data_IF_587605416337
#
_entry.id   IF_587605416337
#
_cell.length_a   1.000
_cell.length_b   1.000
_cell.length_c   1.000
_cell.angle_alpha   90.00
_cell.angle_beta   90.00
_cell.angle_gamma   90.00
#
_symmetry.space_group_name_H-M   'P 1'
#
loop_
_entity.id
_entity.type
_entity.pdbx_description
1 polymer ?
#
# COMPACT_ATOMS: atom_id res chain seq x y z
N UNK A 1 -36.17 31.32 -27.97
CA UNK A 1 -35.36 31.23 -26.51
C UNK A 1 -35.04 29.62 -26.61
N UNK A 2 -34.98 28.91 -27.63
CA UNK A 2 -34.68 27.58 -27.67
C UNK A 2 -32.96 27.21 -28.21
N UNK A 3 -32.44 28.06 -29.28
CA UNK A 3 -31.28 28.35 -29.39
C UNK A 3 -29.80 28.74 -27.89
N UNK A 4 -30.50 29.42 -27.46
CA UNK A 4 -29.46 29.22 -26.15
C UNK A 4 -29.97 28.30 -24.79
N UNK A 5 -30.65 27.26 -24.83
CA UNK A 5 -30.84 26.05 -24.33
C UNK A 5 -29.46 25.30 -24.73
N UNK A 6 -29.50 25.27 -25.96
CA UNK A 6 -28.95 24.08 -26.29
C UNK A 6 -27.09 24.09 -26.21
N UNK A 7 -26.33 25.63 -26.53
CA UNK A 7 -25.43 25.85 -26.26
C UNK A 7 -24.93 25.53 -24.80
N UNK A 8 -25.96 25.41 -23.86
CA UNK A 8 -25.90 26.03 -22.43
C UNK A 8 -25.49 24.60 -22.04
N UNK A 9 -26.28 23.61 -22.72
CA UNK A 9 -26.53 22.07 -23.10
C UNK A 9 -25.12 21.69 -23.33
N UNK A 10 -24.34 21.80 -24.65
CA UNK A 10 -22.72 21.54 -25.30
C UNK A 10 -22.13 22.31 -24.37
N UNK A 11 -22.08 22.82 -23.74
CA UNK A 11 -21.28 23.83 -22.80
C UNK A 11 -21.25 23.18 -21.44
N UNK A 12 -21.94 22.36 -20.80
CA UNK A 12 -22.40 21.44 -19.49
C UNK A 12 -22.05 19.98 -19.85
N UNK A 13 -22.14 19.87 -21.23
CA UNK A 13 -21.71 18.40 -21.51
C UNK A 13 -20.30 18.69 -21.99
N UNK A 14 -19.29 19.18 -22.39
CA UNK A 14 -17.87 19.64 -22.72
C UNK A 14 -17.11 19.86 -21.00
N UNK A 15 -17.92 20.63 -20.16
CA UNK A 15 -18.03 20.44 -19.07
C UNK A 15 -17.22 19.46 -18.12
N UNK A 16 -18.47 18.43 -18.44
CA UNK A 16 -18.69 17.39 -17.41
C UNK A 16 -17.25 15.99 -18.30
N UNK A 17 -17.19 15.83 -19.48
CA UNK A 17 -16.49 15.01 -20.33
C UNK A 17 -14.87 15.08 -20.00
N UNK A 18 -14.61 16.75 -19.78
CA UNK A 18 -13.40 17.26 -19.69
C UNK A 18 -12.89 17.19 -18.17
N UNK A 19 -14.08 17.39 -17.19
CA UNK A 19 -13.83 17.11 -15.81
C UNK A 19 -13.70 15.50 -15.93
N UNK A 20 -13.74 14.83 -16.36
CA UNK A 20 -14.04 12.81 -16.61
C UNK A 20 -12.45 12.29 -16.72
N UNK A 21 -12.78 12.60 -18.18
CA UNK A 21 -10.96 12.83 -18.67
C UNK A 21 -9.63 13.17 -17.92
N UNK A 22 -9.78 14.33 -17.07
CA UNK A 22 -8.79 14.63 -15.68
C UNK A 22 -9.01 13.48 -15.15
N UNK A 23 -10.18 13.48 -14.31
CA UNK A 23 -9.99 12.45 -13.46
C UNK A 23 -9.21 11.06 -13.89
N UNK A 24 -9.87 10.69 -14.81
CA UNK A 24 -8.83 9.50 -15.33
C UNK A 24 -8.16 9.32 -15.71
N UNK A 25 -7.04 10.79 -15.99
CA UNK A 25 -5.69 11.25 -16.43
C UNK A 25 -5.06 11.11 -15.41
N UNK A 26 -5.63 11.32 -14.02
CA UNK A 26 -4.75 11.50 -12.65
C UNK A 26 -5.00 10.23 -11.90
N UNK A 27 -5.54 9.25 -12.19
CA UNK A 27 -5.47 7.97 -11.62
C UNK A 27 -4.72 6.98 -12.49
N UNK A 28 -4.85 7.24 -13.48
CA UNK A 28 -3.92 6.50 -14.93
C UNK A 28 -2.50 6.81 -14.51
N UNK A 29 -1.94 8.37 -14.54
CA UNK A 29 -0.34 8.79 -14.21
C UNK A 29 -0.26 8.00 -12.87
N UNK A 30 -0.99 7.77 -11.45
CA UNK A 30 -0.69 7.48 -10.55
C UNK A 30 -0.65 6.20 -10.18
N UNK A 31 -1.38 5.72 -10.84
CA UNK A 31 -1.55 4.11 -11.16
C UNK A 31 -0.16 3.46 -11.91
N UNK A 32 -0.21 4.34 -12.89
CA UNK A 32 1.50 3.89 -13.49
C UNK A 32 2.55 3.92 -12.85
N UNK A 33 3.00 5.13 -12.11
CA UNK A 33 3.65 5.85 -11.21
C UNK A 33 4.34 4.78 -10.16
N UNK A 34 2.92 4.20 -9.40
CA UNK A 34 2.66 3.13 -8.62
C UNK A 34 3.56 2.02 -8.76
N UNK A 35 3.10 1.67 -10.42
CA UNK A 35 3.62 -0.11 -10.79
C UNK A 35 5.13 0.07 -11.00
N UNK A 36 6.04 1.03 -11.09
CA UNK A 36 7.07 1.08 -10.66
C UNK A 36 7.87 0.96 -9.67
N UNK A 37 6.87 1.62 -8.79
CA UNK A 37 7.63 1.86 -7.61
C UNK A 37 8.38 0.43 -7.00
N UNK A 38 9.27 0.33 -6.26
CA UNK A 38 10.04 -0.99 -5.89
C UNK A 38 9.93 -1.10 -4.91
N UNK A 39 10.44 -0.11 -3.69
CA UNK A 39 10.44 0.15 -2.50
C UNK A 39 9.26 0.52 -1.95
N UNK A 40 9.06 0.41 -0.41
CA UNK A 40 8.27 0.76 0.64
C UNK A 40 8.55 2.77 0.47
N UNK A 41 9.45 3.49 0.05
CA UNK A 41 9.79 4.88 0.52
C UNK A 41 9.43 5.46 -1.06
N UNK A 42 9.27 4.16 -2.02
CA UNK A 42 9.30 5.08 -3.38
C UNK A 42 7.52 5.35 -3.26
N UNK A 43 6.72 4.17 -2.96
CA UNK A 43 5.24 4.15 -3.37
C UNK A 43 4.65 5.44 -1.94
N UNK A 44 5.40 5.73 -0.16
CA UNK A 44 5.26 6.30 -0.03
C UNK A 44 5.69 8.31 -0.79
N UNK A 45 6.65 8.14 -1.22
CA UNK A 45 6.60 9.68 -2.07
C UNK A 45 5.80 10.09 -2.96
N UNK A 46 5.85 9.01 -3.86
CA UNK A 46 4.72 9.26 -5.14
C UNK A 46 3.53 9.23 -4.73
N UNK A 47 2.92 8.84 -3.98
CA UNK A 47 1.73 8.84 -2.94
C UNK A 47 1.76 10.27 -2.73
N UNK A 48 2.23 10.81 -1.86
CA UNK A 48 2.06 11.51 -0.81
C UNK A 48 2.23 12.90 -2.62
N UNK A 49 3.52 12.89 -3.33
CA UNK A 49 3.20 13.90 -4.15
C UNK A 49 2.27 14.10 -5.03
N UNK A 50 1.88 12.99 -5.38
CA UNK A 50 0.65 12.73 -5.98
C UNK A 50 -0.83 13.34 -5.22
N UNK A 51 -0.91 12.96 -3.64
CA UNK A 51 -1.74 13.71 -3.16
C UNK A 51 -2.00 15.12 -3.40
N UNK A 52 -0.61 15.76 -2.90
CA UNK A 52 0.28 16.98 -2.78
C UNK A 52 -0.85 17.84 -4.24
N UNK A 53 -0.33 17.50 -5.41
CA UNK A 53 -0.51 17.93 -7.08
C UNK A 53 -2.13 17.85 -7.11
N UNK A 54 -3.03 16.96 -6.27
CA UNK A 54 -4.21 16.51 -7.14
C UNK A 54 -5.13 17.24 -5.98
N UNK A 55 -4.93 17.22 -4.74
CA UNK A 55 -5.94 17.59 -3.70
C UNK A 55 -5.51 19.09 -3.26
N UNK A 56 -4.07 19.68 -3.46
CA UNK A 56 -3.43 20.48 -3.24
C UNK A 56 -3.77 20.41 -1.42
N UNK A 57 -3.34 19.07 -1.13
CA UNK A 57 -3.04 18.56 0.68
C UNK A 57 -1.94 18.13 0.85
N UNK A 58 -1.30 18.34 1.93
CA UNK A 58 0.07 17.83 2.17
C UNK A 58 -0.27 16.31 2.50
N UNK A 59 0.26 15.27 2.66
CA UNK A 59 0.18 14.34 2.85
C UNK A 59 1.32 13.30 4.18
N UNK A 60 1.65 12.43 4.35
CA UNK A 60 2.14 11.19 5.32
C UNK A 60 1.99 9.62 5.03
N UNK A 61 2.21 9.17 4.34
CA UNK A 61 2.34 7.86 4.57
C UNK A 61 2.85 6.91 5.73
N UNK A 62 2.34 6.14 6.01
CA UNK A 62 2.88 5.58 7.80
C UNK A 62 2.68 4.18 7.68
N UNK A 63 3.39 3.03 7.60
CA UNK A 63 3.75 2.02 7.05
C UNK A 63 4.17 1.40 8.87
N UNK A 64 3.67 0.16 9.18
CA UNK A 64 4.06 -0.52 10.23
C UNK A 64 5.25 -0.79 10.22
N UNK A 65 6.49 -1.15 11.31
CA UNK A 65 7.45 -1.71 11.36
C UNK A 65 7.09 -3.23 11.80
N UNK A 66 8.13 -4.03 12.16
CA UNK A 66 8.33 -5.04 12.64
C UNK A 66 7.38 -5.62 14.05
N UNK A 67 6.96 -4.67 14.27
CA UNK A 67 6.06 -4.85 16.05
C UNK A 67 5.07 -3.98 15.93
N UNK A 68 4.62 -4.27 14.25
CA UNK A 68 3.43 -3.37 14.39
C UNK A 68 2.90 -1.90 14.48
N UNK A 69 4.26 -0.94 14.86
CA UNK A 69 3.60 0.46 14.89
C UNK A 69 4.27 1.37 13.98
N UNK A 70 3.00 1.67 13.93
CA UNK A 70 2.78 3.14 12.43
C UNK A 70 4.18 4.19 12.51
N UNK A 71 5.35 4.26 11.22
CA UNK A 71 6.38 4.91 11.30
C UNK A 71 6.07 5.37 9.99
N UNK A 72 6.12 7.21 9.73
CA UNK A 72 6.35 7.71 8.77
C UNK A 72 7.96 7.47 7.99
N UNK A 73 7.58 7.27 6.43
CA UNK A 73 8.58 7.07 5.80
C UNK A 73 9.52 7.79 4.94
N UNK A 74 8.64 9.05 5.30
CA UNK A 74 9.11 10.55 4.64
C UNK A 74 9.03 11.45 5.68
N UNK A 75 9.58 12.68 5.40
CA UNK A 75 9.81 13.77 6.97
C UNK A 75 8.63 14.38 6.62
N UNK A 76 7.84 14.73 7.70
CA UNK A 76 6.44 15.12 7.63
C UNK A 76 7.27 16.52 7.56
N UNK A 77 6.74 17.61 6.59
CA UNK A 77 7.24 18.56 6.69
C UNK A 77 5.63 19.66 7.09
N UNK A 78 5.65 20.59 8.14
CA UNK A 78 4.66 21.50 7.95
C UNK A 78 3.36 21.13 8.81
N UNK A 79 2.93 19.28 8.99
CA UNK A 79 2.00 19.22 8.96
C UNK A 79 1.50 19.29 10.58
N UNK A 80 0.19 19.46 10.49
CA UNK A 80 -0.45 19.63 11.73
C UNK A 80 -0.45 18.19 12.89
N UNK A 81 0.30 18.05 13.79
CA UNK A 81 0.47 16.79 14.63
C UNK A 81 -1.26 16.00 15.04
N UNK A 82 -0.45 14.91 14.54
CA UNK A 82 -1.57 13.48 15.16
C UNK A 82 -1.54 12.90 16.26
N UNK A 83 -2.87 12.08 16.63
CA UNK A 83 -2.51 11.47 18.21
C UNK A 83 -1.76 9.97 17.49
N UNK A 84 -0.91 9.89 17.92
CA UNK A 84 -0.27 8.32 17.33
C UNK A 84 -1.30 7.01 17.90
N UNK A 85 -2.41 7.39 18.92
CA UNK A 85 -3.04 6.33 19.21
C UNK A 85 -4.44 6.29 18.67
N UNK A 86 -4.79 6.87 17.84
CA UNK A 86 -5.58 7.41 16.81
C UNK A 86 -5.33 6.86 14.85
N UNK A 87 -4.22 7.30 14.83
CA UNK A 87 -3.36 6.20 13.57
C UNK A 87 -3.91 4.63 13.86
N UNK A 88 -2.85 4.28 15.26
CA UNK A 88 -2.83 3.17 15.28
C UNK A 88 -4.32 2.53 15.48
N UNK A 89 -5.27 2.58 16.10
CA UNK A 89 -6.58 2.78 15.74
C UNK A 89 -7.18 2.30 14.72
N UNK A 90 -7.08 3.40 14.11
CA UNK A 90 -7.69 3.69 12.24
C UNK A 90 -6.73 2.46 11.66
N UNK A 91 -5.79 2.14 11.92
CA UNK A 91 -4.81 1.17 11.29
C UNK A 91 -5.50 -0.64 11.53
N UNK A 92 -5.57 -0.46 12.88
CA UNK A 92 -6.02 -1.89 13.39
C UNK A 92 -7.62 -2.06 13.50
N UNK A 93 -8.35 -0.67 13.45
CA UNK A 93 -10.01 -0.97 12.91
C UNK A 93 -9.93 -1.16 11.10
N UNK A 94 -8.87 -0.50 10.33
CA UNK A 94 -9.43 -0.23 8.74
C UNK A 94 -10.31 0.72 8.97
N UNK A 95 -10.52 1.40 9.93
CA UNK A 95 -12.00 2.54 9.50
C UNK A 95 -11.30 3.40 9.93
N UNK A 96 -11.90 4.78 8.79
CA UNK A 96 -11.04 6.30 8.72
C UNK A 96 -11.25 6.99 9.91
N UNK A 97 -10.19 8.04 10.24
CA UNK A 97 -10.76 9.07 11.56
C UNK A 97 -10.76 10.63 11.15
N UNK A 98 -10.22 11.76 11.79
CA UNK A 98 -10.21 12.39 11.52
C UNK A 98 -11.72 13.46 10.60
N UNK A 99 -11.25 14.54 9.89
CA UNK A 99 -12.17 15.39 9.40
C UNK A 99 -13.08 14.70 8.59
N UNK A 100 -14.63 14.64 9.10
CA UNK A 100 -15.84 14.01 8.01
C UNK A 100 -15.81 12.71 8.35
N UNK A 101 -15.53 12.17 9.92
CA UNK A 101 -15.52 11.07 10.04
C UNK A 101 -16.39 11.43 11.54
N UNK A 102 -16.59 9.70 11.98
CA UNK A 102 -17.47 10.04 13.48
C UNK A 102 -16.16 9.85 15.06
N UNK A 103 -14.97 9.32 14.26
CA UNK A 103 -13.96 9.32 15.16
C UNK A 103 -12.61 10.34 14.84
N UNK A 104 -12.74 11.36 15.86
CA UNK A 104 -11.69 12.46 15.66
C UNK A 104 -12.18 13.99 14.94
N UNK A 105 -13.74 14.23 14.89
CA UNK A 105 -13.99 15.06 13.70
C UNK A 105 -13.28 16.57 13.86
N UNK A 106 -12.76 16.94 15.05
CA UNK A 106 -12.19 18.39 15.18
C UNK A 106 -10.70 18.87 14.57
N UNK A 107 -10.21 17.82 13.85
CA UNK A 107 -8.79 18.39 13.34
C UNK A 107 -8.77 18.41 12.21
N UNK A 108 -7.84 19.05 11.49
CA UNK A 108 -7.58 19.66 9.91
C UNK A 108 -7.32 18.62 8.92
N UNK A 109 -7.37 17.61 9.43
CA UNK A 109 -6.84 16.72 8.60
C UNK A 109 -7.57 15.08 8.28
N UNK A 110 -7.78 14.21 7.33
CA UNK A 110 -7.99 12.98 7.65
C UNK A 110 -7.19 11.83 7.45
N UNK A 111 -7.20 10.48 8.43
CA UNK A 111 -6.40 9.40 8.64
C UNK A 111 -7.08 8.66 7.79
N UNK A 112 -6.57 8.03 6.93
CA UNK A 112 -7.28 7.06 5.56
C UNK A 112 -6.20 5.87 5.80
N UNK A 113 -6.59 4.77 6.35
CA UNK A 113 -6.17 3.36 5.74
C UNK A 113 -6.04 3.14 4.70
N UNK A 114 -4.89 2.07 4.08
CA UNK A 114 -4.33 1.83 2.87
C UNK A 114 -4.91 0.25 3.13
N UNK A 115 -5.74 -0.14 2.81
CA UNK A 115 -6.75 -1.22 2.77
C UNK A 115 -7.02 -1.90 1.40
N UNK A 116 -5.83 -3.66 1.57
CA UNK A 116 -6.94 -3.51 0.01
C UNK A 116 -7.41 -5.09 0.73
N UNK A 117 -8.55 -5.79 0.15
CA UNK A 117 -9.67 -6.78 0.99
C UNK A 117 -9.81 -6.57 1.86
N UNK A 118 -9.24 -7.37 2.98
CA UNK A 118 -9.33 -7.25 4.50
C UNK A 118 -8.22 -7.08 5.25
N UNK A 119 -7.16 -6.75 4.26
CA UNK A 119 -5.73 -6.49 5.06
C UNK A 119 -5.51 -4.91 4.84
N UNK A 120 -5.12 -4.53 6.02
CA UNK A 120 -4.52 -2.60 6.49
C UNK A 120 -3.03 -2.75 5.99
N UNK A 121 -2.30 -2.32 5.01
CA UNK A 121 -0.87 -2.22 5.36
C UNK A 121 -0.07 -0.90 5.47
N UNK A 122 -1.03 -0.12 5.70
CA UNK A 122 -0.70 1.16 6.61
C UNK A 122 -1.74 2.19 6.41
N UNK A 123 -0.90 3.55 6.98
CA UNK A 123 -2.21 4.78 7.09
C UNK A 123 -1.39 5.65 6.14
N UNK A 124 -2.67 6.90 5.28
CA UNK A 124 -2.42 7.53 4.97
C UNK A 124 -3.40 9.33 5.92
N UNK A 125 -1.99 10.36 6.47
CA UNK A 125 -3.04 11.45 6.93
C UNK A 125 -3.20 11.83 5.75
N UNK A 126 -4.22 12.82 5.72
CA UNK A 126 -4.51 14.30 4.54
C UNK A 126 -4.78 15.26 5.09
N UNK A 127 -3.73 16.26 5.05
CA UNK A 127 -4.36 17.61 5.77
C UNK A 127 -4.37 18.41 4.81
N UNK A 128 -5.54 18.89 3.89
CA UNK A 128 -6.00 19.69 3.01
C UNK A 128 -5.60 20.63 3.01
N UNK A 129 -5.03 21.96 2.30
CA UNK A 129 -5.12 23.63 2.66
C UNK A 129 -6.84 24.34 2.67
N UNK A 130 -7.70 23.35 2.03
CA UNK A 130 -9.14 23.75 2.38
C UNK A 130 -9.85 22.23 2.40
N UNK A 131 -10.06 22.34 3.41
CA UNK A 131 -10.78 20.69 4.14
C UNK A 131 -12.81 20.65 3.60
N UNK A 132 -13.28 22.08 3.36
CA UNK A 132 -14.38 22.25 2.32
C UNK A 132 -14.34 21.65 0.88
N UNK A 133 -13.62 22.12 0.40
CA UNK A 133 -12.97 21.14 -1.21
C UNK A 133 -12.49 19.87 -0.74
N UNK A 134 -11.95 19.19 0.07
CA UNK A 134 -11.77 17.99 0.14
C UNK A 134 -12.76 17.03 0.43
N UNK A 135 -13.85 17.64 1.44
CA UNK A 135 -14.94 16.96 1.90
C UNK A 135 -16.23 17.32 0.47
N UNK A 136 -15.88 17.55 -0.82
CA UNK A 136 -16.76 17.52 -1.36
C UNK A 136 -16.82 15.77 -2.59
N UNK A 137 -18.07 15.34 -2.68
CA UNK A 137 -18.41 13.95 -2.94
C UNK A 137 -17.09 13.28 -3.83
N UNK A 138 -17.08 13.69 -4.90
CA UNK A 138 -15.99 13.72 -6.18
C UNK A 138 -15.06 13.55 -6.05
N UNK A 139 -14.57 14.79 -4.60
CA UNK A 139 -13.01 14.74 -4.55
C UNK A 139 -12.40 13.29 -3.40
N UNK A 140 -14.03 12.99 -2.50
CA UNK A 140 -14.05 11.83 -1.50
C UNK A 140 -13.26 10.89 -2.50
N UNK A 141 -14.55 10.49 -3.61
CA UNK A 141 -14.01 9.65 -4.06
C UNK A 141 -13.00 9.06 -5.19
N UNK A 142 -12.41 10.30 -5.94
CA UNK A 142 -11.27 10.63 -5.71
C UNK A 142 -9.75 9.85 -5.21
N UNK A 143 -10.04 10.15 -3.69
CA UNK A 143 -9.15 10.26 -2.53
C UNK A 143 -9.20 8.39 -1.86
N UNK A 144 -9.93 7.90 -2.44
CA UNK A 144 -10.83 6.39 -1.88
C UNK A 144 -9.91 5.91 -2.99
N UNK A 145 -10.16 6.28 -4.41
CA UNK A 145 -9.44 5.39 -5.06
C UNK A 145 -8.19 5.35 -5.43
N UNK A 146 -7.44 6.88 -4.84
CA UNK A 146 -5.73 6.89 -4.38
C UNK A 146 -5.51 5.88 -3.26
N UNK A 147 -6.37 6.11 -2.40
CA UNK A 147 -6.00 5.12 -1.19
C UNK A 147 -5.66 3.85 -1.74
N UNK A 148 -6.70 3.36 -2.38
CA UNK A 148 -7.00 1.96 -2.96
C UNK A 148 -5.55 1.23 -3.63
N UNK A 149 -5.01 2.57 -4.64
CA UNK A 149 -3.93 2.27 -5.33
C UNK A 149 -2.81 2.08 -4.91
N UNK A 150 -2.18 2.90 -3.82
CA UNK A 150 -1.35 2.87 -2.64
C UNK A 150 -1.40 1.21 -2.28
N UNK A 151 -2.82 1.28 -1.59
CA UNK A 151 -2.73 0.26 -0.96
C UNK A 151 -2.24 -1.36 -1.80
N UNK A 152 -2.93 -1.23 -2.91
CA UNK A 152 -2.73 -2.65 -3.94
C UNK A 152 -1.08 -2.40 -4.31
N UNK A 153 -0.04 -1.41 -4.17
CA UNK A 153 0.82 -1.28 -4.37
C UNK A 153 1.77 -1.81 -3.09
N UNK A 154 1.40 -1.30 -2.43
CA UNK A 154 2.15 -2.00 -0.72
C UNK A 154 1.54 -3.55 -0.93
N UNK A 155 0.35 -4.38 -1.01
CA UNK A 155 0.37 -5.11 -1.10
C UNK A 155 0.95 -5.77 -1.85
N UNK A 156 1.52 -5.60 -3.45
CA UNK A 156 2.01 -6.56 -4.28
C UNK A 156 3.46 -6.01 -3.84
N UNK A 157 4.35 -5.33 -3.20
CA UNK A 157 5.48 -4.99 -2.52
C UNK A 157 5.70 -6.50 -1.46
N UNK A 158 4.60 -6.44 -0.24
CA UNK A 158 4.68 -7.46 0.18
C UNK A 158 4.54 -8.99 -0.17
N UNK A 159 4.17 -9.25 -1.47
CA UNK A 159 3.57 -10.15 -1.81
C UNK A 159 4.60 -10.55 -2.04
N UNK A 160 5.08 -10.32 -3.29
CA UNK A 160 6.71 -10.63 -3.95
C UNK A 160 7.99 -10.49 -2.77
N UNK A 161 7.78 -9.98 -1.77
CA UNK A 161 8.66 -9.86 -0.81
C UNK A 161 8.80 -11.51 0.06
N UNK A 162 7.35 -11.90 0.23
CA UNK A 162 7.03 -13.01 0.95
C UNK A 162 7.16 -14.25 0.03
N UNK A 163 6.46 -13.90 -1.14
CA UNK A 163 7.69 -15.25 -2.39
C UNK A 163 9.32 -15.61 -2.79
N UNK A 164 9.87 -14.51 -2.67
CA UNK A 164 11.38 -14.84 -2.38
C UNK A 164 11.37 -15.72 -1.44
N UNK A 165 11.05 -14.96 -0.28
CA UNK A 165 11.58 -15.61 1.41
C UNK A 165 11.01 -17.26 0.87
N UNK A 166 9.74 -17.48 0.56
CA UNK A 166 9.24 -18.50 0.63
C UNK A 166 9.95 -19.78 -0.11
N UNK A 167 10.84 -19.04 -1.49
CA UNK A 167 11.79 -19.98 -2.01
C UNK A 167 13.11 -19.93 -1.50
N UNK A 168 13.80 -19.16 -1.15
CA UNK A 168 14.84 -19.16 -0.66
C UNK A 168 14.77 -20.57 0.73
N UNK A 169 13.58 -20.15 1.47
CA UNK A 169 13.62 -21.46 2.37
C UNK A 169 13.65 -22.74 1.72
N UNK A 170 12.14 -22.98 0.49
CA UNK A 170 12.50 -24.21 0.10
C UNK A 170 13.63 -24.70 -0.67
N UNK A 171 14.83 -24.20 -1.25
CA UNK A 171 15.68 -24.15 -1.65
C UNK A 171 16.61 -24.69 -0.58
N UNK A 172 16.71 -23.94 0.87
CA UNK A 172 17.73 -24.29 1.76
C UNK A 172 17.29 -26.05 2.17
N UNK A 173 15.90 -26.37 2.16
CA UNK A 173 15.29 -27.45 2.62
C UNK A 173 15.78 -28.75 1.51
N UNK A 174 15.84 -28.26 0.09
CA UNK A 174 16.22 -29.19 -0.25
C UNK A 174 17.78 -29.30 -0.48
N UNK A 175 18.70 -28.22 -0.43
CA UNK A 175 20.03 -28.54 -0.27
C UNK A 175 20.04 -29.08 0.97
N UNK A 176 19.51 -29.00 1.92
CA UNK A 176 19.70 -30.01 3.65
C UNK A 176 19.53 -31.24 2.74
N UNK A 177 18.39 -31.52 2.56
CA UNK A 177 17.56 -32.82 2.36
C UNK A 177 18.50 -33.57 1.34
N UNK A 178 19.16 -33.18 -0.08
CA UNK A 178 20.24 -33.72 -0.61
C UNK A 178 21.81 -33.90 -0.08
N UNK A 179 22.45 -33.14 1.03
CA UNK A 179 23.44 -33.19 1.33
C UNK A 179 22.95 -34.33 2.73
N UNK A 180 22.16 -33.97 3.55
CA UNK A 180 21.55 -35.76 4.47
C UNK A 180 21.48 -36.84 3.48
N UNK A 181 20.84 -36.80 2.41
CA UNK A 181 20.81 -38.47 1.59
C UNK A 181 22.45 -38.99 1.06
N UNK A 182 23.26 -37.51 0.49
CA UNK A 182 24.52 -38.19 0.08
C UNK A 182 25.49 -38.26 1.76
N UNK A 183 25.38 -37.83 2.40
CA UNK A 183 26.29 -38.40 3.89
C UNK A 183 25.58 -39.50 4.37
N UNK A 184 24.16 -40.12 4.36
CA UNK A 184 23.66 -41.19 4.54
C UNK A 184 23.97 -42.34 3.37
N UNK A 185 23.81 -42.31 2.46
CA UNK A 185 24.39 -43.29 1.12
C UNK A 185 25.64 -43.38 1.36
N UNK A 186 26.53 -42.32 1.28
CA UNK A 186 28.29 -42.24 2.02
C UNK A 186 28.97 -43.49 2.95
N UNK A 187 28.16 -42.94 3.94
CA UNK A 187 28.11 -43.93 5.24
C UNK A 187 27.48 -45.71 5.19
N UNK A 188 26.56 -44.96 4.36
CA UNK A 188 25.72 -47.15 4.52
C UNK A 188 26.80 -48.16 3.59
N UNK A 189 27.55 -47.53 2.28
CA UNK A 189 28.69 -48.44 1.66
C UNK A 189 29.51 -48.82 2.53
N UNK A 190 30.22 -48.21 3.32
CA UNK A 190 31.50 -48.56 4.12
C UNK A 190 30.83 -49.64 6.04
N UNK A 191 29.91 -49.21 5.81
CA UNK A 191 29.15 -50.13 6.91
C UNK A 191 28.74 -51.25 6.85
N UNK A 192 28.04 -50.93 5.65
CA UNK A 192 27.58 -52.65 4.73
C UNK A 192 28.89 -53.60 4.41
N UNK A 193 30.00 -53.50 3.93
CA UNK A 193 31.40 -53.44 3.74
C UNK A 193 31.88 -54.49 5.19
N UNK A 194 31.56 -53.50 6.04
CA UNK A 194 31.92 -53.73 7.57
C UNK A 194 31.08 -54.89 8.20
N UNK A 195 30.03 -54.97 8.06
CA UNK A 195 28.90 -55.92 8.69
C UNK A 195 29.29 -57.01 7.81
N UNK A 196 29.47 -57.49 6.28
CA UNK A 196 29.71 -58.46 5.87
C UNK A 196 31.16 -59.30 5.91
N UNK A 197 31.81 -58.51 6.91
CA UNK A 197 33.06 -59.15 7.06
C UNK A 197 32.69 -59.58 8.35
N UNK A 198 31.81 -59.06 9.25
CA UNK A 198 31.43 -59.49 10.78
C UNK A 198 30.80 -61.30 10.64
N UNK A 199 30.32 -61.22 9.38
CA UNK A 199 29.29 -62.37 9.14
C UNK A 199 30.12 -63.92 8.39
N UNK A 200 31.26 -63.40 8.47
CA UNK A 200 32.25 -64.41 7.70
C UNK A 200 32.85 -64.88 8.62
N UNK A 201 33.23 -64.30 9.80
CA UNK A 201 34.15 -64.79 11.15
C UNK A 201 33.43 -65.47 12.06
#
# INVERSE_FOLDING_TARGET
LVIGNLTAGVRYQARVARYREQRTRHLYEMSKALAVGRSPQDIAATSEQFIASTFHARSQVLLPDDNGKLQPLTHPQGMTPWDDAIAQWSFDKGLPAGAGTDTLPGVPYQILPLKSGEKTYGLVVVEPGNLRQLMIPEQQRLLETFTLLVANALERLTLTASEEQARMASEREQIRNALLAALSHDLRTPLTVLFGQAEIL
#
